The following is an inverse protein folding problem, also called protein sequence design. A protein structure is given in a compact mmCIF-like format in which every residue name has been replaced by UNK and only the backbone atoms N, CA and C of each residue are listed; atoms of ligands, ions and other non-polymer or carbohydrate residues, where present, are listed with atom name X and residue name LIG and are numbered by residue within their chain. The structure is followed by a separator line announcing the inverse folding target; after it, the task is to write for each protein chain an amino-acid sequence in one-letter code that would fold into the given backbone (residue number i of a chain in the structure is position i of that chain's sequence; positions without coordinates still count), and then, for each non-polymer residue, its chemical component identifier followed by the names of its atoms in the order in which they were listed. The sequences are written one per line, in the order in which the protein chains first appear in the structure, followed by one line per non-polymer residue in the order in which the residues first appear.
data_IF_322913357958
#
_entry.id   IF_322913357958
#
_cell.length_a   1.000
_cell.length_b   1.000
_cell.length_c   1.000
_cell.angle_alpha   90.00
_cell.angle_beta   90.00
_cell.angle_gamma   90.00
#
_symmetry.space_group_name_H-M   'P 1'
#
loop_
_entity.id
_entity.type
_entity.pdbx_description
1 polymer ?
#
# COMPACT_ATOMS: atom_id res chain seq x y z
N UNK A 1 8.56 15.05 8.58
CA UNK A 1 7.00 15.18 8.13
C UNK A 1 5.48 14.95 8.73
N UNK A 2 4.57 15.34 8.32
CA UNK A 2 3.10 15.08 9.20
C UNK A 2 3.00 13.85 8.45
N UNK A 3 2.14 13.14 9.65
CA UNK A 3 1.41 11.91 9.43
C UNK A 3 -0.03 12.28 8.49
N UNK A 4 -0.39 11.45 8.01
CA UNK A 4 -1.39 11.56 6.93
C UNK A 4 -2.47 10.80 7.46
N UNK A 5 -3.97 10.76 7.89
CA UNK A 5 -4.82 9.73 8.27
C UNK A 5 -5.90 9.95 7.71
N UNK A 6 -6.49 9.25 6.81
CA UNK A 6 -7.64 9.03 6.22
C UNK A 6 -8.81 8.72 7.16
N UNK A 7 -9.55 8.75 7.42
CA UNK A 7 -10.80 7.65 7.89
C UNK A 7 -11.62 6.75 7.29
N UNK A 8 -11.75 5.56 7.33
CA UNK A 8 -12.55 4.74 6.40
C UNK A 8 -13.46 5.06 6.13
N UNK A 9 -14.24 4.44 4.89
CA UNK A 9 -16.15 4.49 4.61
C UNK A 9 -15.87 2.90 4.27
N UNK A 10 -17.51 2.97 3.74
CA UNK A 10 -17.69 1.48 3.10
C UNK A 10 -17.56 1.45 2.16
N UNK A 11 -16.73 2.15 1.66
CA UNK A 11 -16.38 2.35 0.23
C UNK A 11 -14.75 2.75 0.02
N UNK A 12 -13.93 3.12 1.12
CA UNK A 12 -12.60 3.22 1.20
C UNK A 12 -11.68 3.04 2.15
N UNK A 13 -10.24 2.53 2.25
CA UNK A 13 -9.74 2.48 2.66
C UNK A 13 -9.30 3.57 4.04
N UNK A 14 -9.02 2.79 5.23
CA UNK A 14 -8.15 3.23 6.26
C UNK A 14 -6.94 3.44 5.94
N UNK A 15 -6.69 4.49 5.71
CA UNK A 15 -5.22 5.27 5.75
C UNK A 15 -4.46 5.77 6.98
N UNK A 16 -3.32 5.21 7.14
CA UNK A 16 -2.40 5.33 8.80
C UNK A 16 -0.85 5.46 8.42
N UNK A 17 -0.76 6.68 7.53
CA UNK A 17 0.84 6.75 7.62
C UNK A 17 1.97 7.90 8.07
N UNK A 18 3.09 7.26 8.71
CA UNK A 18 3.90 8.03 9.51
C UNK A 18 5.40 7.67 8.70
N UNK A 19 6.34 8.47 9.10
CA UNK A 19 7.51 8.16 8.24
C UNK A 19 8.03 6.80 8.69
N UNK A 20 8.09 5.85 7.29
CA UNK A 20 8.63 4.83 7.59
C UNK A 20 7.49 4.15 7.74
N UNK A 21 6.18 4.27 8.21
CA UNK A 21 5.36 3.26 7.82
C UNK A 21 3.98 3.54 7.39
N UNK A 22 3.78 2.70 6.56
CA UNK A 22 2.16 3.02 6.09
C UNK A 22 1.50 2.02 5.95
N UNK A 23 0.47 2.21 6.31
CA UNK A 23 -1.12 1.30 6.78
C UNK A 23 -2.08 1.13 6.14
N UNK A 24 -2.87 0.07 5.07
CA UNK A 24 -3.67 0.39 4.62
C UNK A 24 -4.83 -0.47 4.67
N UNK A 25 -6.19 -0.24 5.20
CA UNK A 25 -6.84 -0.87 5.48
C UNK A 25 -7.99 -1.13 5.25
N UNK A 26 -8.75 -2.40 4.96
CA UNK A 26 -10.45 -2.30 4.93
C UNK A 26 -10.84 -2.06 3.24
N UNK A 27 -11.84 -1.58 2.80
CA UNK A 27 -12.30 -1.43 1.49
C UNK A 27 -11.80 -0.33 0.51
N UNK A 28 -11.88 -0.52 -0.93
CA UNK A 28 -11.75 0.11 -2.00
C UNK A 28 -12.46 -0.02 -3.04
N UNK A 29 -13.85 0.39 -2.98
CA UNK A 29 -14.62 0.58 -4.13
C UNK A 29 -14.49 1.91 -4.50
N UNK A 30 -14.05 2.12 -5.55
CA UNK A 30 -14.04 3.98 -5.40
C UNK A 30 -14.68 4.25 -7.28
N UNK A 31 -15.30 4.90 -7.40
CA UNK A 31 -15.70 6.16 -8.94
C UNK A 31 -14.37 6.62 -9.19
N UNK A 32 -13.78 7.41 -8.47
CA UNK A 32 -12.80 8.06 -8.87
C UNK A 32 -11.30 7.82 -8.07
N UNK A 33 -10.26 6.88 -7.95
CA UNK A 33 -9.78 6.53 -7.56
C UNK A 33 -8.45 7.59 -7.33
N UNK A 34 -8.08 8.22 -8.43
CA UNK A 34 -7.02 9.49 -8.18
C UNK A 34 -7.42 10.49 -7.18
N UNK A 35 -8.92 11.08 -6.77
CA UNK A 35 -9.39 11.88 -6.09
C UNK A 35 -8.72 11.10 -5.30
N UNK A 36 -9.06 10.09 -4.33
CA UNK A 36 -8.85 9.54 -3.02
C UNK A 36 -7.16 9.19 -3.09
N UNK A 37 -6.53 8.94 -3.84
CA UNK A 37 -5.30 8.39 -3.82
C UNK A 37 -4.30 9.87 -3.83
N UNK A 38 -4.87 10.76 -4.44
CA UNK A 38 -4.00 12.11 -4.27
C UNK A 38 -3.38 12.52 -3.18
N UNK A 39 -4.14 12.61 -2.05
CA UNK A 39 -3.45 13.08 -0.79
C UNK A 39 -1.90 12.49 -0.56
N UNK A 40 -1.97 10.91 -0.82
CA UNK A 40 -1.37 9.94 -0.24
C UNK A 40 0.05 9.67 -1.31
N UNK A 41 -0.13 9.99 -2.64
CA UNK A 41 0.89 10.64 -4.02
C UNK A 41 1.48 11.68 -3.31
N UNK A 42 0.94 12.59 -2.68
CA UNK A 42 1.74 14.08 -2.54
C UNK A 42 2.45 13.85 -1.41
N UNK A 43 2.23 13.22 -0.06
CA UNK A 43 2.77 12.62 0.67
C UNK A 43 4.19 11.46 0.39
N UNK A 44 3.89 10.53 -0.39
CA UNK A 44 4.91 9.64 -0.92
C UNK A 44 5.72 10.35 -1.86
N UNK A 45 5.44 11.42 -2.69
CA UNK A 45 6.41 12.17 -3.06
C UNK A 45 7.36 12.70 -2.21
N UNK A 46 6.82 13.49 -1.30
CA UNK A 46 7.72 14.41 -0.53
C UNK A 46 8.43 13.63 0.73
N UNK A 47 7.85 12.03 0.75
CA UNK A 47 9.00 10.96 1.66
C UNK A 47 10.30 10.53 1.16
N UNK A 48 9.79 10.53 -0.13
CA UNK A 48 10.70 9.54 -1.45
C UNK A 48 12.17 10.42 -1.60
N UNK A 49 11.99 12.45 -0.45
CA UNK A 49 12.91 12.76 -0.79
C UNK A 49 14.05 12.72 -0.16
N UNK A 50 13.58 12.30 1.11
CA UNK A 50 14.89 11.73 2.75
C UNK A 50 13.71 10.39 3.11
N UNK A 51 13.67 9.28 2.52
CA UNK A 51 12.61 8.10 3.17
C UNK A 51 13.60 7.73 4.80
N UNK A 52 13.07 6.75 4.95
CA UNK A 52 13.53 6.21 6.56
C UNK A 52 14.50 5.12 5.65
N UNK A 53 15.48 4.88 6.83
CA UNK A 53 15.92 3.74 6.63
C UNK A 53 15.55 2.05 6.23
N UNK A 54 14.59 2.28 7.12
CA UNK A 54 13.28 1.02 6.53
C UNK A 54 12.17 1.75 6.21
N UNK A 55 11.16 0.97 5.22
CA UNK A 55 10.18 1.14 4.53
C UNK A 55 9.29 -0.04 4.60
N UNK A 56 7.98 0.37 5.59
CA UNK A 56 6.98 -1.15 5.85
C UNK A 56 6.34 -0.57 5.08
N UNK A 57 5.13 -1.37 4.74
CA UNK A 57 4.04 -1.23 4.18
C UNK A 57 2.84 -2.49 4.62
N UNK A 58 2.14 -2.27 5.66
CA UNK A 58 1.16 -2.84 5.69
C UNK A 58 -0.14 -2.91 4.81
N UNK A 59 -0.82 -4.13 4.10
CA UNK A 59 -1.79 -3.84 3.53
C UNK A 59 -2.22 -4.98 4.03
N UNK A 60 -3.96 -4.71 4.39
CA UNK A 60 -5.03 -5.67 5.08
C UNK A 60 -6.25 -4.81 4.52
N UNK A 61 -6.45 -6.27 3.34
CA UNK A 61 -7.63 -5.40 2.06
C UNK A 61 -8.79 -6.60 2.72
N UNK A 62 -10.29 -6.42 2.95
CA UNK A 62 -11.20 -7.15 2.74
C UNK A 62 -11.72 -7.23 1.57
N UNK A 63 -11.60 -5.74 0.50
CA UNK A 63 -12.07 -5.40 -1.05
C UNK A 63 -11.41 -4.79 -1.38
N UNK A 64 -10.78 -5.12 -3.14
CA UNK A 64 -10.29 -3.65 -3.80
C UNK A 64 -10.51 -3.90 -5.16
N UNK A 65 -11.30 -2.66 -5.80
CA UNK A 65 -11.78 -3.14 -7.60
C UNK A 65 -10.71 -2.87 -8.27
N UNK A 66 -10.08 -2.90 -9.38
CA UNK A 66 -9.15 -3.03 -10.16
C UNK A 66 -8.60 -1.79 -10.37
N UNK A 67 -9.26 -0.59 -10.85
CA UNK A 67 -8.69 0.56 -10.32
C UNK A 67 -7.97 1.16 -9.51
N UNK A 68 -9.07 0.85 -8.21
CA UNK A 68 -7.60 0.86 -6.90
C UNK A 68 -6.38 0.21 -6.50
N UNK A 69 -6.78 -1.30 -7.07
CA UNK A 69 -5.34 -2.14 -7.52
C UNK A 69 -4.63 -1.17 -8.16
N UNK A 70 -4.56 -0.64 -9.27
CA UNK A 70 -3.75 0.14 -9.83
C UNK A 70 -3.33 1.45 -9.38
N UNK A 71 -3.83 2.03 -8.47
CA UNK A 71 -3.60 3.03 -7.79
C UNK A 71 -2.51 2.81 -6.52
N UNK A 72 -3.45 1.63 -5.79
CA UNK A 72 -1.89 1.20 -4.96
C UNK A 72 -0.89 0.51 -5.46
N UNK A 73 -0.89 -0.34 -6.81
CA UNK A 73 0.26 -0.93 -7.42
C UNK A 73 1.34 0.75 -7.37
N UNK A 74 0.95 1.53 -8.01
CA UNK A 74 1.69 2.43 -7.82
C UNK A 74 2.66 3.43 -7.17
N UNK A 75 1.50 3.38 -6.24
CA UNK A 75 2.46 3.73 -4.93
C UNK A 75 3.34 2.96 -4.42
N UNK A 76 3.21 1.42 -4.27
CA UNK A 76 3.47 0.48 -3.99
C UNK A 76 5.50 0.65 -4.90
N UNK A 77 5.12 1.02 -6.10
CA UNK A 77 6.59 1.13 -7.26
C UNK A 77 6.87 2.27 -6.98
N UNK A 78 6.67 3.43 -6.83
CA UNK A 78 7.17 4.54 -6.26
C UNK A 78 7.67 4.29 -4.69
N UNK A 79 7.72 3.71 -4.35
CA UNK A 79 8.15 3.63 -2.53
C UNK A 79 9.54 2.16 -3.03
N UNK A 80 9.17 1.59 -3.73
CA UNK A 80 10.29 0.38 -4.31
C UNK A 80 11.36 0.93 -4.52
N UNK A 81 11.37 1.93 -4.79
CA UNK A 81 12.04 2.62 -5.70
C UNK A 81 13.63 3.23 -4.37
N UNK A 82 13.40 3.19 -3.35
CA UNK A 82 14.36 3.45 -1.96
C UNK A 82 15.13 2.35 -2.22
N UNK A 83 14.93 1.19 -2.64
CA UNK A 83 16.02 -0.23 -3.06
C UNK A 83 16.74 0.57 -3.61
N UNK A 84 16.88 1.13 -4.72
CA UNK A 84 17.94 1.89 -4.97
C UNK A 84 18.99 2.45 -4.61
N UNK A 85 18.59 3.13 -3.57
CA UNK A 85 19.47 3.90 -2.48
C UNK A 85 20.16 3.04 -1.33
N UNK A 86 20.07 1.32 -1.43
CA UNK A 86 20.39 0.47 -0.67
C UNK A 86 19.52 0.82 0.43
N UNK A 87 18.50 1.19 0.66
CA UNK A 87 17.09 1.20 1.88
C UNK A 87 16.53 0.22 1.65
N UNK A 88 15.49 -0.03 2.58
CA UNK A 88 15.34 -1.47 2.68
C UNK A 88 13.47 -1.13 2.61
N UNK A 89 12.82 -1.79 1.97
CA UNK A 89 11.37 -1.91 1.48
C UNK A 89 10.68 -3.37 1.77
N UNK A 90 9.92 -3.20 2.62
CA UNK A 90 8.91 -4.47 3.08
C UNK A 90 7.74 -4.13 3.04
N UNK A 91 6.99 -5.23 2.50
CA UNK A 91 5.49 -5.16 2.44
C UNK A 91 4.74 -6.11 3.10
N UNK A 92 3.46 -6.04 3.68
CA UNK A 92 3.10 -7.49 4.77
C UNK A 92 1.37 -7.26 4.40
N UNK A 93 1.66 -8.58 3.67
CA UNK A 93 0.44 -8.67 2.78
C UNK A 93 -0.46 -9.67 3.95
N UNK A 94 -1.52 -9.03 4.33
CA UNK A 94 -1.86 -9.73 5.29
C UNK A 94 -3.52 -10.28 4.51
N UNK A 95 -3.98 -11.44 5.13
CA UNK A 95 -4.75 -12.55 4.19
C UNK A 95 -5.40 -12.69 5.15
N UNK A 96 -7.22 -12.54 5.23
CA UNK A 96 -7.95 -13.47 5.73
C UNK A 96 -8.19 -15.09 5.41
N UNK A 97 -8.29 -15.72 6.36
CA UNK A 97 -8.08 -17.35 6.19
C UNK A 97 -9.05 -17.48 4.92
N UNK A 98 -8.78 -18.37 4.44
CA UNK A 98 -9.70 -19.13 3.52
C UNK A 98 -9.95 -18.18 2.40
N UNK A 99 -9.20 -16.99 2.12
CA UNK A 99 -9.59 -15.77 0.74
C UNK A 99 -8.01 -15.86 -0.09
N UNK A 100 -7.99 -16.95 -1.00
CA UNK A 100 -7.50 -17.25 -2.27
C UNK A 100 -7.15 -16.25 -3.34
N UNK A 101 -8.26 -15.33 -3.72
CA UNK A 101 -8.26 -14.10 -4.52
C UNK A 101 -7.37 -13.21 -4.05
N UNK A 102 -7.27 -12.54 -2.84
CA UNK A 102 -6.36 -12.01 -1.94
C UNK A 102 -5.13 -12.36 -2.03
N UNK A 103 -4.98 -13.70 -1.91
CA UNK A 103 -3.83 -14.08 -1.70
C UNK A 103 -3.04 -13.87 -3.49
N UNK A 104 -4.10 -14.47 -4.33
CA UNK A 104 -3.24 -14.60 -5.98
C UNK A 104 -3.50 -12.94 -6.28
N UNK A 105 -4.09 -12.21 -5.55
CA UNK A 105 -3.38 -10.18 -5.83
C UNK A 105 -2.41 -9.64 -5.58
N UNK A 106 -2.11 -10.55 -3.90
CA UNK A 106 -0.99 -10.09 -3.34
C UNK A 106 0.03 -10.55 -4.43
N UNK A 107 0.13 -11.78 -4.34
CA UNK A 107 1.28 -12.66 -5.37
C UNK A 107 1.70 -12.13 -7.10
N UNK A 108 0.44 -11.57 -7.58
CA UNK A 108 0.12 -10.93 -8.92
C UNK A 108 1.17 -9.37 -8.44
N UNK A 109 0.93 -8.39 -7.74
CA UNK A 109 1.32 -7.09 -7.51
C UNK A 109 3.23 -7.56 -6.71
N UNK A 110 3.52 -8.57 -6.25
CA UNK A 110 4.45 -9.00 -5.68
C UNK A 110 5.59 -9.38 -7.16
N UNK A 111 5.21 -9.74 -7.65
CA UNK A 111 5.80 -10.24 -9.15
C UNK A 111 5.72 -9.26 -9.59
N UNK A 112 5.21 -8.38 -10.19
CA UNK A 112 4.93 -7.22 -10.98
C UNK A 112 6.60 -5.88 -10.38
N UNK A 113 5.96 -6.07 -9.36
CA UNK A 113 7.52 -5.23 -8.38
C UNK A 113 8.84 -5.91 -8.05
N UNK A 114 8.51 -7.32 -8.10
CA UNK A 114 10.20 -8.05 -7.62
C UNK A 114 10.53 -7.70 -6.43
N UNK A 115 9.80 -7.67 -5.61
CA UNK A 115 9.45 -7.33 -4.34
C UNK A 115 9.21 -8.51 -3.58
N UNK A 116 9.79 -9.25 -2.80
CA UNK A 116 9.22 -10.58 -2.16
C UNK A 116 8.43 -10.18 -1.00
N UNK A 117 7.14 -10.08 -0.73
CA UNK A 117 5.88 -10.31 0.42
C UNK A 117 6.17 -11.13 1.39
N UNK A 118 5.84 -10.27 2.33
CA UNK A 118 5.46 -11.49 3.93
C UNK A 118 3.90 -11.35 3.48
N UNK A 119 3.53 -12.60 3.63
CA UNK A 119 1.86 -12.95 3.59
C UNK A 119 1.74 -13.20 5.27
N UNK A 120 0.40 -12.46 5.55
CA UNK A 120 0.45 -13.19 7.43
C UNK A 120 -1.24 -13.27 7.11
N UNK A 121 -1.55 -14.22 7.74
CA UNK A 121 -2.94 -14.92 8.19
C UNK A 121 -3.67 -14.49 9.10
N UNK A 122 -4.81 -13.86 9.07
CA UNK A 122 -5.62 -13.74 9.89
C UNK A 122 -7.23 -13.83 9.97
#
# INVERSE_FOLDING_TARGET
MDDLIIKPTDKSLAVDISFGILNFTGRSILTDPKVFFEPINVWVGKYLRNPAEETVVNIKLEYIDTASTQALYQILRQLNGVRKKGLVFKVNWHIEDEDPEMKELGEMIEQRLGVEFQYISY
#
